data_IF_274591112122
#
_entry.id   IF_274591112122
#
_cell.length_a   1.000
_cell.length_b   1.000
_cell.length_c   1.000
_cell.angle_alpha   90.00
_cell.angle_beta   90.00
_cell.angle_gamma   90.00
#
_symmetry.space_group_name_H-M   'P 1'
#
loop_
_entity.id
_entity.type
_entity.pdbx_description
1 polymer ?
#
# COMPACT_ATOMS: atom_id res chain seq x y z
N UNK A 1 22.86 -2.68 -10.10
CA UNK A 1 22.01 -1.68 -8.99
C UNK A 1 21.60 -2.87 -7.83
N UNK A 2 20.73 -3.33 -8.06
CA UNK A 2 19.71 -4.15 -7.04
C UNK A 2 20.49 -5.33 -5.97
N UNK A 3 21.78 -4.69 -6.31
CA UNK A 3 22.57 -6.00 -4.95
C UNK A 3 22.87 -5.48 -3.90
N UNK A 4 22.66 -4.25 -3.70
CA UNK A 4 22.89 -3.19 -2.24
C UNK A 4 21.38 -3.41 -1.50
N UNK A 5 20.40 -3.35 -2.20
CA UNK A 5 19.04 -3.47 -1.68
C UNK A 5 18.85 -4.68 -1.17
N UNK A 6 19.21 -5.64 -2.00
CA UNK A 6 18.67 -7.40 -1.57
C UNK A 6 19.96 -7.34 -0.44
N UNK A 7 21.41 -7.06 -0.37
CA UNK A 7 22.04 -7.27 0.90
C UNK A 7 21.58 -6.60 1.99
N UNK A 8 21.25 -5.50 1.61
CA UNK A 8 20.36 -4.95 3.14
C UNK A 8 19.26 -5.45 4.01
N UNK A 9 18.85 -6.16 2.71
CA UNK A 9 17.60 -6.75 3.25
C UNK A 9 17.80 -8.23 3.83
N UNK A 10 18.53 -8.79 3.32
CA UNK A 10 19.32 -9.98 3.86
C UNK A 10 19.46 -9.69 5.30
N UNK A 11 20.61 -8.85 5.21
CA UNK A 11 21.33 -8.63 6.83
C UNK A 11 20.21 -8.42 7.92
N UNK A 12 19.21 -7.29 7.36
CA UNK A 12 17.75 -6.83 8.42
C UNK A 12 17.44 -8.18 8.77
N UNK A 13 16.75 -9.50 7.57
CA UNK A 13 15.82 -10.32 7.73
C UNK A 13 17.10 -11.46 9.01
N UNK A 14 18.28 -11.74 8.75
CA UNK A 14 18.71 -12.70 9.50
C UNK A 14 18.85 -12.35 11.25
N UNK A 15 18.38 -10.59 11.13
CA UNK A 15 18.59 -10.20 12.79
C UNK A 15 16.89 -10.33 13.17
N UNK A 16 16.20 -10.51 12.05
CA UNK A 16 14.56 -10.48 12.62
C UNK A 16 14.22 -11.20 13.72
N UNK A 17 14.54 -12.46 14.06
CA UNK A 17 14.25 -13.01 14.65
C UNK A 17 14.73 -13.01 16.25
N UNK A 18 15.65 -12.43 16.55
CA UNK A 18 16.48 -11.76 17.54
C UNK A 18 15.98 -11.13 18.47
N UNK A 19 14.82 -10.25 18.44
CA UNK A 19 13.76 -8.91 18.69
C UNK A 19 12.91 -9.76 19.17
N UNK A 20 12.90 -8.39 20.48
CA UNK A 20 11.38 -8.42 21.22
C UNK A 20 10.14 -8.02 20.46
N UNK A 21 10.89 -7.33 19.16
CA UNK A 21 9.82 -6.85 18.10
C UNK A 21 9.33 -8.59 17.38
N UNK A 22 10.50 -9.53 17.52
CA UNK A 22 9.83 -10.71 16.39
C UNK A 22 8.54 -11.50 17.22
N UNK A 23 8.75 -11.26 18.56
CA UNK A 23 7.44 -12.47 19.45
C UNK A 23 6.40 -11.00 19.35
N UNK A 24 6.20 -10.27 19.12
CA UNK A 24 5.03 -9.14 18.98
C UNK A 24 4.47 -9.11 17.46
N UNK A 25 5.41 -9.39 16.35
CA UNK A 25 4.91 -9.74 14.65
C UNK A 25 4.71 -10.80 15.19
N UNK A 26 4.75 -12.16 15.70
CA UNK A 26 4.37 -13.28 15.17
C UNK A 26 2.71 -13.55 16.27
N UNK A 27 2.98 -12.63 17.22
CA UNK A 27 1.62 -12.34 18.01
C UNK A 27 0.36 -11.69 17.54
N UNK A 28 0.83 -11.00 16.55
CA UNK A 28 0.01 -9.98 16.12
C UNK A 28 -0.49 -10.72 14.49
N UNK A 29 0.47 -11.35 13.89
CA UNK A 29 0.18 -12.44 12.97
C UNK A 29 -0.66 -13.54 13.20
N UNK A 30 -0.41 -14.52 14.19
CA UNK A 30 -1.40 -15.01 14.19
C UNK A 30 -2.89 -14.82 14.77
N UNK A 31 -3.10 -13.29 15.26
CA UNK A 31 -4.32 -13.23 15.61
C UNK A 31 -4.67 -12.79 14.39
N UNK A 32 -4.36 -12.03 13.76
CA UNK A 32 -4.97 -11.74 12.56
C UNK A 32 -5.20 -13.29 11.55
N UNK A 33 -4.04 -13.67 11.57
CA UNK A 33 -3.92 -14.94 10.35
C UNK A 33 -5.15 -16.05 11.29
N UNK A 34 -5.75 -16.03 12.37
CA UNK A 34 -6.30 -16.86 13.57
C UNK A 34 -5.41 -18.24 13.20
N UNK A 35 -4.59 -18.60 13.64
CA UNK A 35 -3.96 -19.78 13.68
C UNK A 35 -3.13 -19.21 15.13
N UNK A 36 -2.49 -20.92 16.00
CA UNK A 36 -1.67 -20.62 17.22
C UNK A 36 -0.61 -20.24 16.74
N UNK A 37 0.72 -19.36 17.82
CA UNK A 37 1.67 -19.22 17.77
C UNK A 37 2.84 -19.90 17.13
N UNK A 38 2.57 -21.56 16.80
CA UNK A 38 3.25 -22.49 16.54
C UNK A 38 3.09 -22.75 15.46
N UNK A 39 1.93 -22.36 14.42
CA UNK A 39 1.67 -22.49 13.35
C UNK A 39 2.33 -21.25 12.75
N UNK A 40 2.27 -20.53 12.99
CA UNK A 40 2.99 -19.07 12.07
C UNK A 40 4.42 -20.08 11.49
N UNK A 41 4.53 -19.25 9.91
CA UNK A 41 5.40 -20.13 9.36
C UNK A 41 6.89 -19.35 10.09
N UNK A 42 7.60 -20.77 9.69
CA UNK A 42 9.05 -19.88 10.19
C UNK A 42 9.95 -19.38 9.95
N UNK A 43 9.24 -19.37 8.39
CA UNK A 43 10.58 -18.17 7.51
C UNK A 43 9.68 -16.61 7.45
N UNK A 44 8.72 -16.86 7.99
CA UNK A 44 7.80 -15.20 7.82
C UNK A 44 8.39 -14.31 8.57
N UNK A 45 9.10 -14.35 9.26
CA UNK A 45 9.54 -13.45 9.97
C UNK A 45 10.97 -12.95 9.25
N UNK A 46 11.48 -13.90 8.53
CA UNK A 46 12.69 -13.66 7.68
C UNK A 46 12.15 -12.80 6.48
N UNK A 47 10.91 -13.61 5.72
CA UNK A 47 10.75 -13.22 4.49
C UNK A 47 9.90 -11.47 4.93
N UNK A 48 9.30 -11.19 5.97
CA UNK A 48 8.94 -9.60 6.00
C UNK A 48 9.59 -9.01 6.39
N UNK A 49 10.70 -9.10 7.39
CA UNK A 49 11.78 -8.29 7.10
C UNK A 49 12.40 -7.87 6.24
N UNK A 50 13.09 -9.22 5.33
CA UNK A 50 13.73 -8.91 3.82
C UNK A 50 13.01 -8.10 3.10
N UNK A 51 11.67 -8.35 2.84
CA UNK A 51 10.66 -7.30 1.96
C UNK A 51 10.51 -5.65 2.44
N UNK A 52 10.25 -5.30 3.61
CA UNK A 52 10.35 -3.98 4.58
C UNK A 52 11.70 -3.67 4.24
N UNK A 53 12.70 -4.56 4.62
CA UNK A 53 14.05 -3.27 4.41
C UNK A 53 14.69 -3.30 2.91
N UNK A 54 14.32 -4.48 2.21
CA UNK A 54 14.51 -4.02 1.13
C UNK A 54 13.85 -2.49 0.32
N UNK A 55 12.19 -2.90 0.25
CA UNK A 55 11.82 -1.91 -0.20
C UNK A 55 11.88 -0.33 0.36
N UNK A 56 11.92 -0.16 2.16
CA UNK A 56 12.58 0.91 2.63
C UNK A 56 13.95 0.84 2.50
N UNK A 57 14.17 0.56 2.16
CA UNK A 57 16.12 1.16 1.93
C UNK A 57 16.01 1.78 0.00
N UNK A 58 15.58 1.11 -0.56
CA UNK A 58 15.04 2.03 -2.19
C UNK A 58 14.44 3.36 -1.66
N UNK A 59 13.04 3.17 -1.06
CA UNK A 59 12.43 4.60 -1.15
C UNK A 59 12.85 5.76 -0.04
N UNK A 60 14.03 5.31 0.94
CA UNK A 60 14.75 6.04 2.23
C UNK A 60 15.43 6.43 1.46
N UNK A 61 16.50 5.92 0.81
CA UNK A 61 17.93 6.22 -0.02
C UNK A 61 18.48 6.54 -0.59
N UNK A 62 17.74 6.31 -2.05
CA UNK A 62 17.37 7.07 -3.37
C UNK A 62 15.96 7.59 -3.46
N UNK A 63 16.60 8.97 -4.31
CA UNK A 63 15.32 9.96 -4.56
C UNK A 63 14.40 9.17 -5.92
N UNK A 64 13.35 9.48 -5.82
CA UNK A 64 12.05 9.08 -6.52
C UNK A 64 12.30 8.36 -8.20
N UNK A 65 13.51 9.36 -8.93
CA UNK A 65 13.78 9.19 -10.19
C UNK A 65 14.77 8.27 -10.01
N UNK A 66 15.06 7.66 -9.09
CA UNK A 66 16.09 6.53 -9.35
C UNK A 66 15.32 4.91 -8.44
N UNK A 67 14.03 5.29 -8.25
CA UNK A 67 13.16 3.90 -7.26
C UNK A 67 13.24 2.57 -8.70
N UNK A 68 12.72 3.00 -9.68
CA UNK A 68 12.35 2.25 -10.65
C UNK A 68 13.69 1.27 -11.21
N UNK A 69 14.98 2.42 -11.20
CA UNK A 69 16.22 1.44 -11.67
C UNK A 69 17.11 0.76 -10.47
N UNK A 70 16.10 0.33 -9.27
CA UNK A 70 16.95 -0.23 -8.20
C UNK A 70 16.07 -1.49 -7.87
N UNK A 71 14.67 -1.51 -8.66
CA UNK A 71 14.15 -2.70 -8.62
C UNK A 71 14.63 -4.02 -10.05
N UNK A 72 14.45 -4.91 -9.71
CA UNK A 72 14.64 -5.83 -10.97
C UNK A 72 13.70 -6.55 -11.89
N UNK A 73 13.01 -5.65 -12.53
CA UNK A 73 11.89 -5.69 -13.40
C UNK A 73 11.49 -4.36 -14.05
N UNK A 74 11.26 -4.16 -14.72
CA UNK A 74 10.21 -2.93 -15.74
C UNK A 74 9.06 -2.32 -14.65
N UNK A 75 8.65 -1.42 -13.80
CA UNK A 75 8.33 -1.20 -13.38
C UNK A 75 6.97 -0.56 -13.78
N UNK A 76 7.51 0.67 -14.34
CA UNK A 76 6.93 1.44 -15.52
C UNK A 76 6.29 0.80 -16.60
N UNK A 77 6.77 0.07 -17.40
CA UNK A 77 6.07 -0.37 -18.78
C UNK A 77 5.04 -1.49 -17.68
N UNK A 78 5.30 -2.15 -16.94
CA UNK A 78 4.24 -2.86 -16.00
C UNK A 78 2.89 -1.95 -15.88
N UNK A 79 3.29 -0.88 -15.25
CA UNK A 79 2.25 -0.01 -14.67
C UNK A 79 1.45 0.65 -15.81
N UNK A 80 2.11 0.71 -16.45
CA UNK A 80 1.47 1.88 -18.31
C UNK A 80 0.72 0.66 -18.97
N UNK A 81 1.04 -0.56 -18.71
CA UNK A 81 -0.02 -1.30 -19.58
C UNK A 81 -0.65 -1.58 -18.75
N UNK A 82 -0.63 -2.41 -17.59
CA UNK A 82 -1.80 -2.63 -16.20
C UNK A 82 -2.40 -1.72 -16.36
N UNK A 83 -2.60 -0.15 -15.94
CA UNK A 83 -3.24 1.33 -16.07
C UNK A 83 -4.23 1.08 -17.19
N UNK A 84 -3.70 0.89 -18.40
CA UNK A 84 -4.65 0.91 -19.81
C UNK A 84 -5.40 -0.14 -19.74
N UNK A 85 -5.12 -1.70 -19.97
CA UNK A 85 -5.96 -2.52 -19.70
C UNK A 85 -7.52 -2.39 -18.96
N UNK A 86 -6.93 -2.21 -18.04
CA UNK A 86 -7.98 -1.61 -16.57
C UNK A 86 -8.74 -0.37 -16.99
N UNK A 87 -8.17 0.42 -17.87
CA UNK A 87 -8.98 1.62 -17.89
C UNK A 87 -8.80 2.75 -16.73
N UNK A 88 -7.98 2.17 -16.37
CA UNK A 88 -7.37 3.41 -14.84
C UNK A 88 -7.62 4.22 -14.66
N UNK A 89 -7.34 5.38 -15.46
CA UNK A 89 -7.53 6.95 -15.73
C UNK A 89 -8.95 7.23 -16.71
N UNK A 90 -9.85 6.55 -17.12
CA UNK A 90 -11.26 6.53 -17.71
C UNK A 90 -11.98 7.23 -16.27
N UNK A 91 -11.76 7.51 -15.41
CA UNK A 91 -13.18 7.91 -14.46
C UNK A 91 -12.75 9.38 -14.23
N UNK A 92 -13.32 10.51 -14.33
CA UNK A 92 -12.64 11.78 -13.99
C UNK A 92 -12.55 12.00 -12.62
N UNK A 93 -12.76 11.00 -11.54
CA UNK A 93 -12.39 10.93 -10.26
C UNK A 93 -12.02 9.58 -9.87
N UNK A 94 -10.54 8.99 -8.85
CA UNK A 94 -10.72 7.90 -8.57
C UNK A 94 -9.90 8.23 -6.85
N UNK A 95 -10.78 7.17 -6.55
CA UNK A 95 -10.33 6.87 -5.20
C UNK A 95 -9.05 5.81 -4.93
N UNK A 96 -8.34 5.79 -4.83
CA UNK A 96 -7.27 4.28 -4.97
C UNK A 96 -7.09 4.17 -3.23
N UNK A 97 -7.48 3.19 -2.73
CA UNK A 97 -7.24 2.19 -1.46
C UNK A 97 -6.26 1.49 -1.58
N UNK A 98 -5.25 1.77 -0.71
CA UNK A 98 -4.32 1.03 -0.54
C UNK A 98 -3.95 0.85 1.23
N UNK A 99 -3.20 -0.16 1.62
CA UNK A 99 -2.59 0.07 2.85
C UNK A 99 -1.04 -0.07 3.14
N UNK A 100 -0.14 0.29 4.14
CA UNK A 100 1.33 0.57 4.25
C UNK A 100 1.42 -0.73 3.56
N UNK A 101 1.85 -1.09 2.24
CA UNK A 101 2.99 -2.66 1.77
C UNK A 101 3.94 -2.01 1.27
N UNK A 102 4.98 -2.88 1.90
CA UNK A 102 6.47 -2.96 1.64
C UNK A 102 6.29 -1.96 -0.36
N UNK A 103 7.11 -1.64 -0.73
CA UNK A 103 7.02 -1.02 -2.08
C UNK A 103 5.34 0.02 -2.45
N UNK A 104 4.62 0.35 -1.74
CA UNK A 104 4.05 0.90 -2.14
C UNK A 104 4.06 2.30 -2.59
N UNK A 105 5.13 2.88 -2.31
CA UNK A 105 6.10 4.02 -2.84
C UNK A 105 6.34 4.24 -4.41
N UNK A 106 6.68 2.97 -4.63
CA UNK A 106 7.34 2.51 -5.68
C UNK A 106 6.12 2.26 -6.61
N UNK A 107 5.19 2.11 -6.32
CA UNK A 107 3.91 1.55 -7.38
C UNK A 107 3.23 2.81 -7.31
N UNK A 108 3.19 3.67 -7.10
CA UNK A 108 2.43 5.03 -6.87
C UNK A 108 3.52 5.85 -7.51
N UNK A 109 4.97 5.88 -7.62
CA UNK A 109 5.96 6.78 -8.29
C UNK A 109 5.43 5.95 -10.13
N UNK A 110 5.44 4.85 -10.13
CA UNK A 110 5.31 4.70 -11.45
C UNK A 110 4.06 4.99 -12.16
N UNK A 111 2.71 5.02 -10.83
CA UNK A 111 1.22 5.75 -11.24
C UNK A 111 1.73 7.40 -11.77
N UNK A 112 2.32 7.66 -11.45
CA UNK A 112 2.75 9.19 -11.20
C UNK A 112 3.28 9.66 -12.67
N UNK A 113 4.30 8.88 -12.67
CA UNK A 113 5.35 8.77 -14.39
C UNK A 113 4.71 8.62 -15.45
N UNK A 114 3.46 7.59 -15.16
CA UNK A 114 2.82 6.54 -16.72
C UNK A 114 1.77 7.49 -16.74
N UNK A 115 1.00 8.44 -15.73
CA UNK A 115 0.35 9.31 -15.91
C UNK A 115 -0.31 9.94 -17.01
N UNK A 116 -1.50 9.99 -17.17
CA UNK A 116 -1.47 10.79 -18.47
C UNK A 116 -1.57 12.59 -18.30
N UNK A 117 -0.98 13.36 -19.24
CA UNK A 117 -0.72 15.47 -18.62
C UNK A 117 -1.58 15.70 -17.55
N UNK A 118 -3.13 15.51 -18.03
CA UNK A 118 -4.35 15.85 -17.17
C UNK A 118 -4.64 15.42 -15.73
N UNK A 119 -4.24 14.02 -15.71
CA UNK A 119 -3.85 13.35 -14.56
C UNK A 119 -3.75 14.43 -13.05
N UNK A 120 -4.39 14.58 -12.03
CA UNK A 120 -3.45 15.44 -10.96
C UNK A 120 -3.76 13.94 -9.99
N UNK A 121 -2.91 14.07 -8.91
CA UNK A 121 -2.88 13.35 -7.39
C UNK A 121 -2.67 14.21 -6.48
N UNK A 122 -3.76 13.84 -5.43
CA UNK A 122 -3.68 13.82 -3.93
C UNK A 122 -3.10 12.62 -3.11
N UNK A 123 -2.82 13.44 -2.15
CA UNK A 123 -2.59 11.91 -1.67
C UNK A 123 -3.05 12.20 0.16
N UNK A 124 -3.90 11.01 0.73
CA UNK A 124 -4.15 11.21 2.16
C UNK A 124 -3.85 10.02 2.87
N UNK A 125 -2.33 10.59 3.06
CA UNK A 125 -0.94 10.09 4.09
C UNK A 125 0.01 10.81 4.48
N UNK A 126 0.37 10.15 5.86
CA UNK A 126 1.55 10.45 6.69
C UNK A 126 2.76 9.22 6.00
N UNK A 127 2.60 8.63 5.29
CA UNK A 127 3.79 7.61 5.08
C UNK A 127 4.73 8.37 4.16
N UNK A 128 6.23 8.19 5.03
CA UNK A 128 7.45 9.11 4.21
C UNK A 128 7.57 8.77 2.47
N UNK A 129 7.55 7.90 2.00
CA UNK A 129 7.92 7.43 1.20
C UNK A 129 6.83 8.68 -0.16
N UNK A 130 5.84 8.58 0.44
CA UNK A 130 4.41 9.36 -0.28
C UNK A 130 4.29 10.65 -0.47
N UNK A 131 4.82 11.47 0.86
CA UNK A 131 5.75 12.68 0.74
C UNK A 131 6.66 13.05 0.33
N UNK A 132 7.79 12.33 0.04
CA UNK A 132 8.88 12.54 -1.12
C UNK A 132 8.53 12.81 -2.19
N UNK A 133 7.34 11.63 -3.12
CA UNK A 133 6.90 11.57 -3.80
C UNK A 133 5.77 13.17 -4.43
N UNK A 134 5.03 13.47 -3.62
CA UNK A 134 5.08 14.79 -3.57
C UNK A 134 5.68 15.81 -3.96
N UNK A 135 6.87 15.61 -3.01
CA UNK A 135 7.65 17.01 -3.32
C UNK A 135 8.74 16.83 -4.88
N UNK A 136 8.67 15.43 -5.24
CA UNK A 136 9.10 15.28 -6.82
C UNK A 136 8.29 15.18 -8.00
N UNK A 137 6.83 15.11 -7.25
CA UNK A 137 6.40 15.21 -8.66
C UNK A 137 5.16 16.61 -8.31
N UNK A 138 5.96 17.67 -7.65
CA UNK A 138 4.91 18.84 -7.27
C UNK A 138 4.00 19.53 -8.68
N UNK A 139 4.33 19.63 -9.81
CA UNK A 139 3.41 19.62 -10.96
C UNK A 139 2.29 18.74 -11.26
N UNK A 140 1.93 17.39 -10.41
CA UNK A 140 1.14 16.94 -11.17
C UNK A 140 -0.10 17.02 -9.47
N UNK A 141 0.69 17.72 -8.49
CA UNK A 141 -0.07 17.95 -7.62
C UNK A 141 -1.85 18.63 -7.63
N UNK A 142 -2.44 17.85 -7.00
CA UNK A 142 -3.81 18.63 -6.77
C UNK A 142 -3.75 18.84 -5.47
N UNK A 143 -4.52 20.58 -5.07
CA UNK A 143 -4.55 21.22 -4.05
C UNK A 143 -5.77 21.07 -3.49
N UNK A 144 -6.97 20.25 -4.27
CA UNK A 144 -8.29 20.19 -3.15
C UNK A 144 -8.57 18.79 -4.07
N UNK A 145 -9.83 18.27 -3.43
CA UNK A 145 -10.73 17.53 -4.03
C UNK A 145 -11.63 17.64 -5.12
N UNK A 146 -11.59 19.11 -5.53
CA UNK A 146 -12.48 19.40 -6.68
C UNK A 146 -11.71 20.16 -7.51
N UNK A 147 -10.48 19.54 -8.18
CA UNK A 147 -9.34 19.78 -8.92
C UNK A 147 -9.99 19.50 -10.51
N UNK A 148 -10.34 20.51 -11.46
CA UNK A 148 -11.05 20.51 -12.42
C UNK A 148 -10.39 19.33 -13.24
N UNK A 149 -9.00 18.42 -13.24
CA UNK A 149 -8.16 17.54 -14.06
C UNK A 149 -8.91 16.83 -13.37
N UNK A 150 -8.66 15.71 -14.42
CA UNK A 150 -8.83 14.11 -13.47
C UNK A 150 -7.81 14.37 -12.57
N UNK A 151 -8.50 13.51 -11.06
CA UNK A 151 -8.06 13.36 -9.76
C UNK A 151 -7.80 11.83 -9.21
N UNK A 152 -6.85 12.41 -9.63
CA UNK A 152 -6.14 10.07 -8.52
C UNK A 152 -6.17 10.62 -7.37
N UNK A 153 -7.10 10.28 -6.05
CA UNK A 153 -6.71 10.53 -4.51
C UNK A 153 -6.36 9.18 -4.03
N UNK A 154 -4.94 9.36 -3.33
CA UNK A 154 -4.61 7.95 -2.92
C UNK A 154 -4.48 7.87 -1.47
N UNK A 155 -5.83 7.17 -0.60
CA UNK A 155 -5.81 6.78 0.62
C UNK A 155 -5.35 5.22 0.93
N UNK A 156 -4.37 5.33 2.42
CA UNK A 156 -3.83 4.30 3.08
C UNK A 156 -5.07 4.45 4.34
N UNK A 157 -5.43 3.19 4.26
CA UNK A 157 -6.75 3.27 4.92
C UNK A 157 -6.30 2.51 6.45
N UNK A 158 -5.39 1.64 6.71
CA UNK A 158 -4.63 1.59 7.49
C UNK A 158 -3.38 2.48 8.67
N UNK A 159 -3.68 3.79 7.79
CA UNK A 159 -3.70 5.34 8.54
C UNK A 159 -4.12 5.89 9.42
N UNK A 160 -3.95 5.90 10.85
CA UNK A 160 -5.22 6.64 11.59
C UNK A 160 -4.54 8.48 11.45
N UNK A 161 -5.53 8.69 10.83
CA UNK A 161 -5.74 10.20 10.03
C UNK A 161 -6.07 11.23 11.18
N UNK A 162 -5.80 11.91 11.91
CA UNK A 162 -6.59 12.84 12.76
C UNK A 162 -7.64 13.66 12.24
N UNK A 163 -8.83 13.56 13.07
CA UNK A 163 -10.10 13.76 13.25
C UNK A 163 -10.71 13.04 12.10
N UNK A 164 -10.20 11.80 11.06
CA UNK A 164 -10.59 11.15 10.14
C UNK A 164 -11.45 10.19 10.76
N UNK A 165 -12.88 10.31 10.27
CA UNK A 165 -14.20 9.12 10.38
C UNK A 165 -13.00 7.58 10.79
N UNK A 166 -13.96 6.82 11.31
CA UNK A 166 -13.47 5.66 11.21
C UNK A 166 -14.96 4.50 11.20
N UNK A 167 -14.60 3.17 10.26
CA UNK A 167 -15.70 2.69 10.24
C UNK A 167 -15.00 1.29 10.83
N UNK A 168 -15.83 0.51 11.58
CA UNK A 168 -15.38 -1.24 11.51
C UNK A 168 -16.06 -2.15 10.56
N UNK A 169 -15.37 -3.00 10.29
CA UNK A 169 -14.92 -4.24 9.47
C UNK A 169 -14.71 -5.25 10.32
N UNK A 170 -15.41 -6.57 9.28
CA UNK A 170 -14.73 -7.88 10.40
C UNK A 170 -13.32 -8.04 9.55
N UNK A 171 -12.54 -8.68 10.09
CA UNK A 171 -11.01 -8.53 10.27
C UNK A 171 -11.08 -10.50 10.70
N UNK A 172 -11.67 -11.03 10.41
CA UNK A 172 -11.79 -12.60 11.09
C UNK A 172 -12.77 -12.34 11.69
N UNK A 173 -12.18 -12.89 13.06
CA UNK A 173 -13.19 -12.75 14.25
C UNK A 173 -13.15 -11.62 15.11
N UNK A 174 -12.16 -10.15 14.43
CA UNK A 174 -12.26 -9.32 15.65
C UNK A 174 -12.42 -7.93 13.90
N UNK A 175 -13.02 -6.93 15.47
CA UNK A 175 -13.51 -5.97 14.40
C UNK A 175 -12.23 -5.20 14.31
N UNK A 176 -12.19 -4.55 12.90
CA UNK A 176 -10.83 -3.76 12.10
C UNK A 176 -11.42 -2.29 12.12
N UNK A 177 -10.48 -1.58 12.66
CA UNK A 177 -10.84 -0.11 12.21
C UNK A 177 -10.41 0.53 11.02
N UNK A 178 -10.97 1.03 10.00
CA UNK A 178 -10.50 1.67 8.86
C UNK A 178 -10.60 2.93 8.59
N UNK A 179 -10.06 4.20 8.17
CA UNK A 179 -10.47 5.37 7.60
C UNK A 179 -11.97 5.57 7.02
N UNK A 180 -13.05 5.64 7.27
CA UNK A 180 -14.10 5.73 6.78
C UNK A 180 -13.96 7.01 5.62
N UNK A 181 -14.62 6.97 4.09
CA UNK A 181 -14.90 7.91 3.65
C UNK A 181 -16.12 8.28 3.06
N UNK A 182 -16.71 9.26 3.47
CA UNK A 182 -18.36 9.50 3.45
C UNK A 182 -18.78 8.82 1.38
N UNK A 183 -19.55 7.71 1.21
CA UNK A 183 -19.79 7.26 0.18
C UNK A 183 -20.98 7.87 -0.31
N UNK A 184 -21.65 9.21 0.44
CA UNK A 184 -22.65 10.14 -0.07
C UNK A 184 -21.85 11.06 -0.81
N UNK A 185 -20.25 11.01 -0.18
CA UNK A 185 -19.65 12.64 -0.62
C UNK A 185 -18.92 11.81 -1.89
N UNK A 186 -18.48 10.52 -2.19
CA UNK A 186 -17.75 9.97 -3.29
C UNK A 186 -18.77 9.67 -4.49
N UNK A 187 -20.20 9.51 -4.31
CA UNK A 187 -21.24 9.34 -5.44
C UNK A 187 -21.45 11.05 -6.14
N UNK A 188 -21.90 12.02 -4.72
CA UNK A 188 -22.28 12.90 -5.45
C UNK A 188 -20.91 13.66 -6.13
N UNK A 189 -19.68 13.89 -6.18
CA UNK A 189 -18.51 13.93 -6.95
C UNK A 189 -17.88 12.61 -8.05
N UNK A 190 -19.07 12.16 -8.10
CA UNK A 190 -18.13 11.39 -9.12
C UNK A 190 -17.01 10.02 -9.08
N UNK A 191 -16.73 9.99 -8.05
CA UNK A 191 -15.30 9.29 -7.47
C UNK A 191 -15.62 7.48 -8.01
N UNK A 192 -15.09 6.83 -8.77
CA UNK A 192 -14.64 5.38 -8.61
C UNK A 192 -14.32 4.99 -7.57
N UNK A 193 -14.09 4.32 -6.77
CA UNK A 193 -13.53 3.66 -5.98
C UNK A 193 -12.82 2.51 -6.46
N UNK A 194 -10.90 1.93 -6.35
CA UNK A 194 -10.22 1.15 -6.85
C UNK A 194 -9.44 0.89 -5.32
N UNK A 195 -8.81 -0.29 -5.93
CA UNK A 195 -8.09 -0.87 -4.48
C UNK A 195 -6.91 -1.60 -5.47
N UNK A 196 -6.03 -1.48 -4.65
CA UNK A 196 -4.25 -1.21 -5.09
C UNK A 196 -3.77 -2.31 -3.78
N UNK A 197 -3.32 -3.50 -4.84
CA UNK A 197 -2.53 -4.96 -3.61
C UNK A 197 -1.47 -5.07 -4.59
N UNK A 198 -0.44 -4.51 -4.21
CA UNK A 198 0.94 -4.59 -4.74
C UNK A 198 1.23 -6.47 -4.56
N UNK A 199 1.45 -7.16 -5.26
CA UNK A 199 2.30 -8.19 -5.11
C UNK A 199 3.38 -8.45 -5.34
N UNK A 200 4.12 -7.66 -4.73
CA UNK A 200 5.42 -7.53 -5.11
C UNK A 200 6.74 -8.29 -4.36
N UNK A 201 7.50 -8.54 -4.50
CA UNK A 201 8.37 -9.36 -3.99
C UNK A 201 10.20 -9.13 -4.39
N UNK A 202 10.81 -8.90 -3.76
CA UNK A 202 12.22 -8.57 -3.90
C UNK A 202 12.65 -9.94 -3.80
N UNK A 203 12.05 -11.06 -2.84
CA UNK A 203 12.73 -11.94 -2.93
C UNK A 203 12.69 -12.88 -3.98
N UNK A 204 11.89 -13.28 -4.74
CA UNK A 204 11.04 -13.47 -5.44
C UNK A 204 11.43 -12.76 -7.26
N UNK A 205 11.75 -12.00 -7.22
CA UNK A 205 11.85 -10.58 -8.23
C UNK A 205 10.63 -10.83 -8.71
N UNK A 206 10.02 -11.06 -8.56
CA UNK A 206 8.62 -10.74 -9.05
C UNK A 206 7.32 -9.21 -8.88
N UNK A 207 6.54 -9.45 -10.18
CA UNK A 207 5.72 -7.89 -9.66
C UNK A 207 4.47 -8.52 -9.79
N UNK A 208 3.21 -8.28 -9.27
CA UNK A 208 2.08 -8.29 -9.50
C UNK A 208 1.41 -7.49 -9.11
N UNK A 209 0.32 -7.10 -9.44
CA UNK A 209 -1.04 -6.37 -8.61
C UNK A 209 -2.02 -6.74 -8.84
N UNK A 210 -3.03 -6.55 -7.77
CA UNK A 210 -4.69 -7.09 -7.86
C UNK A 210 -4.97 -5.72 -7.76
N UNK A 211 -6.32 -5.20 -8.94
CA UNK A 211 -6.87 -3.94 -8.47
C UNK A 211 -8.27 -4.23 -8.84
N UNK A 212 -8.96 -4.06 -8.16
CA UNK A 212 -10.73 -4.20 -8.33
C UNK A 212 -11.39 -2.68 -8.10
N UNK A 213 -12.43 -2.52 -9.64
CA UNK A 213 -13.61 -1.28 -9.35
C UNK A 213 -14.28 -1.56 -8.53
N UNK A 214 -15.12 -0.37 -7.82
CA UNK A 214 -16.26 -0.64 -7.03
C UNK A 214 -17.25 0.79 -7.51
N UNK A 215 -17.95 0.00 -7.00
CA UNK A 215 -18.98 1.71 -7.16
C UNK A 215 -18.74 2.60 -5.77
N UNK A 216 -19.04 3.80 -5.79
CA UNK A 216 -18.75 4.49 -4.85
C UNK A 216 -19.42 4.43 -3.80
N UNK A 217 -20.68 3.35 -3.70
CA UNK A 217 -21.42 3.06 -2.59
C UNK A 217 -21.01 1.43 -1.71
N UNK A 218 -20.15 1.09 -2.70
CA UNK A 218 -19.13 -0.38 -2.20
C UNK A 218 -17.94 0.39 -1.21
N UNK A 219 -17.78 1.44 -1.09
CA UNK A 219 -16.29 2.06 -0.46
C UNK A 219 -15.53 1.02 0.51
N UNK A 220 -16.88 0.46 1.67
CA UNK A 220 -16.40 -0.39 3.28
C UNK A 220 -16.48 -1.91 2.69
N UNK A 221 -17.18 -1.81 1.32
CA UNK A 221 -16.94 -3.33 0.89
C UNK A 221 -15.03 -3.63 0.34
N UNK A 222 -14.92 -2.58 -0.96
CA UNK A 222 -13.47 -2.46 -1.31
C UNK A 222 -12.66 -2.30 0.03
N UNK A 223 -13.12 -1.56 1.26
CA UNK A 223 -11.45 -1.43 2.15
C UNK A 223 -11.48 -3.20 2.54
N UNK A 224 -12.64 -3.25 2.86
CA UNK A 224 -12.50 -5.12 4.10
C UNK A 224 -11.79 -5.93 3.03
N UNK A 225 -12.28 -5.67 1.49
CA UNK A 225 -11.39 -6.79 0.34
C UNK A 225 -9.57 -6.18 0.36
N UNK A 226 -9.53 -5.28 0.50
CA UNK A 226 -8.15 -4.83 1.08
C UNK A 226 -7.38 -5.40 2.39
N UNK A 227 -8.30 -5.34 3.01
CA UNK A 227 -7.83 -5.74 4.44
C UNK A 227 -7.58 -7.38 4.65
N UNK A 228 -8.73 -8.13 3.61
CA UNK A 228 -8.58 -9.33 3.55
C UNK A 228 -7.34 -10.40 2.70
N UNK A 229 -7.31 -9.46 1.65
CA UNK A 229 -5.98 -9.27 0.94
C UNK A 229 -4.58 -9.79 1.37
N UNK A 230 -4.70 -8.74 2.79
CA UNK A 230 -3.27 -9.13 3.47
C UNK A 230 -3.24 -10.69 3.92
N UNK A 231 -4.20 -11.63 3.80
CA UNK A 231 -3.73 -12.87 3.91
C UNK A 231 -3.13 -13.66 3.12
N UNK A 232 -3.62 -13.07 1.54
CA UNK A 232 -2.40 -13.71 0.74
C UNK A 232 -1.24 -13.10 0.50
N UNK A 233 -1.34 -11.97 1.21
CA UNK A 233 0.71 -11.59 1.13
C UNK A 233 0.90 -10.92 2.11
N UNK A 234 0.89 -12.17 3.57
CA UNK A 234 1.03 -11.13 4.60
C UNK A 234 2.67 -10.54 4.73
N UNK A 235 3.48 -11.31 4.41
CA UNK A 235 4.51 -11.49 4.71
C UNK A 235 5.12 -9.36 4.38
N UNK A 236 4.33 -8.33 3.30
CA UNK A 236 4.36 -7.54 2.43
C UNK A 236 3.84 -6.55 3.55
N UNK A 237 3.24 -6.45 4.29
CA UNK A 237 2.56 -5.38 4.95
C UNK A 237 3.49 -5.19 6.48
N UNK A 238 3.60 -4.34 6.22
CA UNK A 238 4.46 -3.04 7.28
C UNK A 238 4.21 -2.78 8.80
N UNK A 239 2.74 -2.95 8.64
CA UNK A 239 1.91 -2.35 10.21
C UNK A 239 1.45 -4.19 11.56
N UNK A 240 2.42 -4.79 10.92
CA UNK A 240 2.98 -5.97 11.89
C UNK A 240 3.24 -6.30 13.10
N UNK A 241 4.02 -4.98 13.57
CA UNK A 241 4.62 -4.17 15.13
C UNK A 241 3.68 -3.96 15.67
N UNK A 242 2.29 -3.01 15.28
CA UNK A 242 1.22 -2.15 15.74
C UNK A 242 0.06 -2.27 15.02
N UNK A 243 -0.86 -3.79 15.78
CA UNK A 243 -2.02 -4.12 14.81
C UNK A 243 -2.77 -2.97 15.97
N UNK A 244 -2.76 -2.04 16.69
CA UNK A 244 -3.42 -0.73 17.26
C UNK A 244 -3.87 0.26 16.25
N UNK A 245 -3.13 -0.16 14.48
CA UNK A 245 -3.42 0.67 13.49
C UNK A 245 -4.99 0.89 12.99
N UNK A 246 -5.47 -0.77 13.53
CA UNK A 246 -6.22 -1.02 12.53
C UNK A 246 -7.46 -2.36 13.81
N UNK A 247 -7.00 -2.83 15.03
CA UNK A 247 -7.93 -2.83 16.17
C UNK A 247 -7.41 -2.22 17.21
N UNK A 248 -8.91 -1.91 17.87
CA UNK A 248 -9.57 -0.83 19.28
C UNK A 248 -9.76 -1.97 20.40
N UNK A 249 -8.71 -2.43 20.93
CA UNK A 249 -9.02 -2.61 22.06
C UNK A 249 -9.96 -1.75 22.59
#
# INVERSE_FOLDING_TARGET
MMLLPRLYARLCARQAGRTLLANRITQNYSQFMRCPEADVPADFLHQNAHELSGFNFVEQIFPPALWARNVSFDLHGYVAQWTREQAFYSSSRTLLLGMRWAGFGLIVDALLATAPADVRFQFITRHPALHKLMAAHEGRRASSFFAPHRLVTVLLMDERLPDAPLFSTQAGDQKAWLTDVSTRFLSRYGYSVRTLLPICSLHAAEFGQESQAYAPEDYRQAAADTLNALRKTPTLWSAWDDLSVIYHG
#
